data_IF_859382953145
#
_entry.id   IF_859382953145
#
_cell.length_a   1.000
_cell.length_b   1.000
_cell.length_c   1.000
_cell.angle_alpha   90.00
_cell.angle_beta   90.00
_cell.angle_gamma   90.00
#
_symmetry.space_group_name_H-M   'P 1'
#
loop_
_entity.id
_entity.type
_entity.pdbx_description
1 polymer ?
#
# COMPACT_ATOMS: atom_id res chain seq x y z
N UNK A 1 16.06 -55.49 -50.66
CA UNK A 1 17.84 -55.68 -50.16
C UNK A 1 18.09 -55.72 -49.13
N UNK A 2 18.55 -56.10 -48.02
CA UNK A 2 19.12 -55.32 -47.58
C UNK A 2 18.65 -55.05 -45.51
N UNK A 3 18.53 -56.27 -45.04
CA UNK A 3 19.11 -56.04 -43.46
C UNK A 3 18.39 -55.08 -42.29
N UNK A 4 17.47 -55.62 -40.93
CA UNK A 4 17.29 -54.64 -39.93
C UNK A 4 18.32 -54.49 -38.88
N UNK A 5 18.45 -53.92 -37.82
CA UNK A 5 19.22 -53.40 -36.80
C UNK A 5 18.59 -53.12 -35.55
N UNK A 6 18.21 -53.76 -34.39
CA UNK A 6 17.47 -53.42 -33.33
C UNK A 6 18.22 -52.45 -32.33
N UNK A 7 17.41 -52.03 -31.50
CA UNK A 7 16.95 -51.93 -29.54
C UNK A 7 18.23 -52.21 -29.14
N UNK A 8 19.00 -51.24 -28.45
CA UNK A 8 19.49 -51.05 -26.82
C UNK A 8 19.19 -49.91 -26.14
N UNK A 9 18.37 -51.04 -24.96
CA UNK A 9 17.88 -50.24 -23.55
C UNK A 9 19.26 -50.02 -22.98
N UNK A 10 19.81 -49.00 -21.90
CA UNK A 10 20.90 -49.64 -21.03
C UNK A 10 20.35 -48.22 -20.12
N UNK A 11 19.76 -48.67 -18.65
CA UNK A 11 19.50 -47.86 -17.47
C UNK A 11 20.38 -48.48 -16.53
N UNK A 12 21.18 -47.37 -15.77
CA UNK A 12 21.98 -47.59 -14.73
C UNK A 12 22.11 -46.32 -14.63
N UNK A 13 22.12 -45.47 -13.39
CA UNK A 13 22.75 -45.81 -12.16
C UNK A 13 23.23 -44.36 -11.36
N UNK A 14 22.31 -43.50 -10.42
CA UNK A 14 23.20 -42.41 -9.94
C UNK A 14 24.51 -42.75 -9.15
N UNK A 15 25.25 -41.87 -8.71
CA UNK A 15 25.97 -41.92 -7.01
C UNK A 15 25.33 -40.14 -6.60
N UNK A 16 24.67 -40.54 -5.18
CA UNK A 16 24.52 -39.53 -4.17
C UNK A 16 25.69 -38.86 -3.86
N UNK A 17 25.53 -37.12 -3.95
CA UNK A 17 26.24 -36.30 -2.96
C UNK A 17 25.35 -35.23 -2.39
N UNK A 18 25.19 -35.63 -1.25
CA UNK A 18 24.20 -34.35 -0.08
C UNK A 18 25.30 -33.30 0.12
N UNK A 19 24.25 -32.23 -0.10
CA UNK A 19 24.81 -31.13 0.30
C UNK A 19 23.15 -29.68 0.83
N UNK A 20 22.90 -29.68 2.11
CA UNK A 20 22.32 -28.44 2.09
C UNK A 20 21.13 -27.77 1.58
N UNK A 21 19.98 -27.17 2.82
CA UNK A 21 18.48 -27.01 2.05
C UNK A 21 18.49 -25.30 1.90
N UNK A 22 18.05 -24.70 0.77
CA UNK A 22 18.29 -23.30 0.72
C UNK A 22 17.00 -23.26 1.24
N UNK A 23 16.99 -22.72 1.95
CA UNK A 23 15.39 -21.85 2.78
C UNK A 23 14.37 -21.25 1.53
N UNK A 24 13.26 -21.69 1.10
CA UNK A 24 11.91 -21.21 0.13
C UNK A 24 11.68 -19.96 0.54
N UNK A 25 12.17 -18.74 0.93
CA UNK A 25 11.85 -17.10 0.85
C UNK A 25 10.53 -17.37 -0.30
N UNK A 26 9.05 -17.04 0.46
CA UNK A 26 7.64 -16.85 -0.52
C UNK A 26 7.89 -14.89 -0.23
N UNK A 27 7.79 -14.74 -1.73
CA UNK A 27 7.79 -13.88 -1.79
C UNK A 27 6.23 -13.38 -1.27
N UNK A 28 6.08 -12.84 -0.25
CA UNK A 28 4.93 -11.84 0.30
C UNK A 28 5.10 -10.60 -0.38
N UNK A 29 3.87 -10.38 -1.41
CA UNK A 29 3.33 -9.25 -1.94
C UNK A 29 3.30 -7.80 -0.61
N UNK A 30 4.44 -6.31 -0.50
CA UNK A 30 3.75 -5.96 -0.03
C UNK A 30 2.38 -5.10 -0.05
N UNK A 31 1.43 -5.62 0.84
CA UNK A 31 0.26 -5.05 1.09
C UNK A 31 0.30 -3.33 1.20
N UNK A 32 -0.28 -2.68 0.99
CA UNK A 32 -0.55 -1.20 0.75
C UNK A 32 -0.32 -1.01 2.22
N UNK A 33 0.27 0.15 3.01
CA UNK A 33 -0.11 0.44 4.06
C UNK A 33 -1.51 0.98 4.28
N UNK A 34 -2.15 0.66 5.20
CA UNK A 34 -3.49 1.42 5.81
C UNK A 34 -3.22 2.83 6.08
N UNK A 35 -3.68 3.55 5.17
CA UNK A 35 -3.42 5.17 6.20
C UNK A 35 -4.59 4.76 7.75
N UNK A 36 -3.92 4.37 8.68
CA UNK A 36 -5.05 5.00 9.66
C UNK A 36 -5.04 6.29 9.71
N UNK A 37 -6.46 6.41 9.25
CA UNK A 37 -6.98 7.70 9.43
C UNK A 37 -7.71 7.61 10.76
N UNK A 38 -6.58 8.36 11.80
CA UNK A 38 -7.26 8.99 12.87
C UNK A 38 -8.43 9.59 12.36
N UNK A 39 -9.52 9.23 12.92
CA UNK A 39 -11.19 9.91 13.29
C UNK A 39 -10.51 10.61 14.07
N UNK A 40 -10.28 12.06 13.76
CA UNK A 40 -10.32 13.19 15.16
C UNK A 40 -11.71 13.22 15.48
N UNK A 41 -12.44 12.56 16.49
CA UNK A 41 -13.74 12.60 16.78
C UNK A 41 -13.42 13.74 17.67
N UNK A 42 -13.09 15.15 18.13
CA UNK A 42 -13.25 16.06 18.52
C UNK A 42 -14.66 16.34 18.60
N UNK A 43 -15.33 15.40 19.71
CA UNK A 43 -16.80 15.66 20.53
C UNK A 43 -16.59 14.40 21.72
N UNK A 44 -16.06 14.15 22.27
CA UNK A 44 -16.07 13.90 23.60
C UNK A 44 -16.28 14.67 24.67
N UNK A 45 -17.28 15.53 24.80
CA UNK A 45 -17.64 16.11 26.11
C UNK A 45 -18.39 14.35 27.14
N UNK A 46 -17.40 14.90 28.20
CA UNK A 46 -17.65 13.35 28.68
C UNK A 46 -18.99 13.93 30.09
N UNK A 47 -20.06 13.06 29.61
CA UNK A 47 -21.02 13.47 30.91
C UNK A 47 -20.70 12.55 32.10
N UNK A 48 -19.86 12.26 32.90
CA UNK A 48 -19.60 11.48 34.11
C UNK A 48 -20.79 11.49 34.33
N UNK A 49 -21.90 10.21 34.24
CA UNK A 49 -23.25 9.91 35.26
C UNK A 49 -22.20 9.90 36.64
N UNK A 50 -22.17 10.63 37.43
CA UNK A 50 -21.69 10.44 38.79
C UNK A 50 -23.49 9.76 39.58
N UNK A 51 -23.01 8.01 39.68
CA UNK A 51 -23.76 7.43 40.64
C UNK A 51 -23.17 7.19 41.78
N UNK A 52 -23.88 8.15 42.94
CA UNK A 52 -23.06 7.91 44.06
C UNK A 52 -24.20 7.69 44.86
N UNK A 53 -24.68 6.34 45.22
CA UNK A 53 -25.13 6.41 46.19
C UNK A 53 -25.14 6.72 47.52
N UNK A 54 -25.03 7.90 47.95
CA UNK A 54 -25.09 8.15 49.56
C UNK A 54 -26.75 8.18 50.65
N UNK A 55 -25.72 6.55 50.72
CA UNK A 55 -26.50 6.18 51.98
C UNK A 55 -25.89 6.79 53.18
N UNK A 56 -26.70 7.90 53.32
CA UNK A 56 -26.63 8.49 54.70
C UNK A 56 -27.36 7.95 55.95
N UNK A 57 -26.82 7.15 56.93
CA UNK A 57 -27.25 6.99 57.96
C UNK A 57 -27.83 8.01 59.10
N UNK A 58 -29.11 8.00 59.56
CA UNK A 58 -29.62 9.38 60.22
C UNK A 58 -30.08 8.52 61.09
N UNK A 59 -29.83 8.11 62.28
CA UNK A 59 -30.63 7.88 63.89
C UNK A 59 -31.56 8.74 64.20
N UNK A 60 -32.16 7.80 64.94
CA UNK A 60 -33.14 8.19 66.05
C UNK A 60 -33.74 9.02 65.96
N UNK A 61 -34.57 10.16 66.03
CA UNK A 61 -35.68 10.49 67.59
C UNK A 61 -37.11 10.13 67.30
N UNK A 62 -37.64 9.20 68.42
CA UNK A 62 -38.74 8.83 68.82
C UNK A 62 -39.80 10.11 69.17
N UNK A 63 -41.02 10.67 68.74
CA UNK A 63 -41.66 10.95 69.41
C UNK A 63 -43.02 10.43 68.84
N UNK A 64 -43.77 9.75 70.15
CA UNK A 64 -45.49 9.34 70.10
C UNK A 64 -46.18 10.55 69.38
N UNK A 65 -47.45 10.50 68.73
CA UNK A 65 -48.03 11.27 68.91
C UNK A 65 -49.20 9.68 68.13
N UNK A 66 -50.77 10.03 68.95
CA UNK A 66 -51.54 8.48 68.27
C UNK A 66 -52.67 9.30 67.65
N UNK A 67 -52.64 9.85 66.31
CA UNK A 67 -53.91 9.99 65.74
C UNK A 67 -54.67 8.52 64.90
N UNK A 68 -55.92 8.49 64.92
CA UNK A 68 -56.34 7.41 64.03
C UNK A 68 -57.07 8.72 63.06
N UNK A 69 -57.21 8.73 61.29
CA UNK A 69 -58.05 8.67 60.38
C UNK A 69 -57.65 7.69 59.29
N UNK A 70 -59.03 7.34 58.93
CA UNK A 70 -58.97 6.48 58.14
C UNK A 70 -58.35 7.08 56.11
N UNK A 71 -57.56 6.65 56.09
CA UNK A 71 -56.91 6.78 54.49
C UNK A 71 -55.73 5.57 54.13
N UNK A 72 -56.15 4.93 52.89
CA UNK A 72 -55.71 3.85 52.61
C UNK A 72 -54.51 4.65 51.68
N UNK A 73 -53.32 4.97 52.36
CA UNK A 73 -52.15 5.24 52.01
C UNK A 73 -51.01 4.42 52.38
N UNK A 74 -50.04 4.01 51.63
CA UNK A 74 -49.05 3.16 52.28
C UNK A 74 -48.07 4.08 52.34
N UNK A 75 -47.62 5.13 53.42
CA UNK A 75 -46.74 5.85 53.70
C UNK A 75 -45.42 4.68 53.60
N UNK A 76 -44.73 4.09 52.28
CA UNK A 76 -43.59 3.35 52.21
C UNK A 76 -42.48 4.43 51.91
N UNK A 77 -41.06 3.78 51.78
CA UNK A 77 -40.21 4.84 51.25
C UNK A 77 -40.25 4.89 49.80
N UNK A 78 -40.93 4.11 48.88
CA UNK A 78 -41.36 3.58 47.48
C UNK A 78 -42.04 5.01 47.31
N UNK A 79 -43.03 4.73 47.99
CA UNK A 79 -44.44 6.11 47.98
C UNK A 79 -44.02 7.58 47.94
N UNK A 80 -42.67 7.72 48.69
CA UNK A 80 -42.05 8.94 48.23
C UNK A 80 -40.96 9.14 47.60
N UNK A 81 -40.81 8.20 46.89
CA UNK A 81 -39.66 8.34 45.33
C UNK A 81 -40.23 8.02 43.97
N UNK A 82 -41.74 7.63 44.09
CA UNK A 82 -42.72 7.49 43.26
C UNK A 82 -43.94 7.65 43.24
N UNK A 83 -44.09 8.97 43.90
CA UNK A 83 -45.29 9.66 44.00
C UNK A 83 -46.42 9.37 43.53
N UNK A 84 -46.73 9.04 42.10
CA UNK A 84 -47.14 8.43 41.28
C UNK A 84 -47.89 6.65 41.42
N UNK A 85 -46.90 6.27 42.18
CA UNK A 85 -47.14 5.12 42.37
C UNK A 85 -47.78 4.69 43.87
N UNK A 86 -47.40 5.50 45.05
CA UNK A 86 -47.99 5.38 46.17
C UNK A 86 -49.66 6.11 46.10
N UNK A 87 -49.70 6.58 44.95
CA UNK A 87 -51.28 7.39 44.95
C UNK A 87 -52.63 6.20 44.77
N UNK A 88 -52.12 4.99 44.06
CA UNK A 88 -52.61 4.22 43.68
C UNK A 88 -53.37 3.23 44.94
N UNK A 89 -54.59 2.90 44.25
CA UNK A 89 -55.44 1.81 45.65
C UNK A 89 -54.73 0.90 45.04
N UNK A 90 -54.86 -0.23 46.74
CA UNK A 90 -54.38 -1.51 46.38
C UNK A 90 -54.99 -2.50 45.33
N UNK A 91 -56.30 -1.96 44.96
CA UNK A 91 -56.63 -2.84 43.73
C UNK A 91 -56.25 -2.78 42.43
N UNK A 92 -56.15 -1.53 42.12
CA UNK A 92 -55.03 -0.65 40.77
C UNK A 92 -53.40 -1.51 41.11
N UNK A 93 -52.91 -1.52 42.08
CA UNK A 93 -51.44 -2.38 41.98
C UNK A 93 -51.18 -3.50 42.05
N UNK A 94 -52.72 -4.15 42.57
CA UNK A 94 -52.75 -5.61 42.04
C UNK A 94 -53.12 -5.58 40.35
N UNK A 95 -53.35 -5.27 40.01
CA UNK A 95 -54.02 -4.89 38.52
C UNK A 95 -52.62 -4.89 37.79
N UNK A 96 -51.99 -3.85 37.69
CA UNK A 96 -50.91 -3.16 37.91
C UNK A 96 -49.47 -4.21 37.67
N UNK A 97 -49.47 -5.39 38.94
CA UNK A 97 -48.95 -6.59 38.51
C UNK A 97 -49.36 -7.46 37.74
N UNK A 98 -50.85 -7.68 37.48
CA UNK A 98 -51.39 -8.70 36.69
C UNK A 98 -51.42 -8.28 34.89
N UNK A 99 -51.48 -7.23 34.54
CA UNK A 99 -51.48 -6.66 33.63
C UNK A 99 -50.35 -5.97 33.26
N UNK A 100 -49.48 -6.37 31.94
CA UNK A 100 -47.70 -5.49 31.89
C UNK A 100 -48.52 -4.37 31.01
N UNK A 101 -49.57 -4.52 30.20
CA UNK A 101 -49.49 -3.26 29.28
C UNK A 101 -50.26 -2.11 29.98
N UNK A 102 -51.26 -2.14 31.02
CA UNK A 102 -50.94 -1.23 32.30
C UNK A 102 -50.38 -0.89 32.94
N UNK A 103 -49.69 -1.54 33.45
CA UNK A 103 -47.77 -1.54 34.22
C UNK A 103 -47.09 -0.31 33.03
N UNK A 104 -47.10 -0.98 31.97
CA UNK A 104 -46.39 0.37 30.43
C UNK A 104 -46.94 1.66 31.10
N UNK A 105 -48.64 1.80 30.85
CA UNK A 105 -48.82 2.98 30.67
C UNK A 105 -48.92 3.82 32.17
N UNK A 106 -48.43 3.25 33.05
CA UNK A 106 -48.58 3.64 34.42
C UNK A 106 -46.96 4.65 34.44
N UNK A 107 -46.32 3.23 33.99
CA UNK A 107 -44.57 3.90 33.64
C UNK A 107 -44.23 4.85 32.70
N UNK A 108 -45.24 5.08 31.90
CA UNK A 108 -44.81 6.46 30.64
C UNK A 108 -45.35 6.90 31.09
N UNK A 109 -46.09 7.20 32.47
CA UNK A 109 -46.66 8.21 33.26
C UNK A 109 -45.82 9.13 34.30
N UNK A 110 -44.73 8.14 34.40
CA UNK A 110 -43.55 8.70 35.07
C UNK A 110 -42.20 9.74 34.28
N UNK A 111 -42.12 11.30 34.73
CA UNK A 111 -41.71 11.95 33.72
C UNK A 111 -40.04 11.63 33.55
N UNK A 112 -39.08 10.92 34.59
CA UNK A 112 -37.94 10.92 34.20
C UNK A 112 -38.06 9.49 33.52
N UNK A 113 -38.76 8.51 32.98
CA UNK A 113 -38.95 7.81 32.44
C UNK A 113 -39.52 7.87 30.95
N UNK A 114 -40.06 9.29 30.72
CA UNK A 114 -40.64 9.43 29.64
C UNK A 114 -39.35 10.55 29.13
N UNK A 115 -38.64 11.41 29.59
CA UNK A 115 -37.14 12.01 29.10
C UNK A 115 -36.39 11.14 28.55
N UNK A 116 -36.07 10.24 29.64
CA UNK A 116 -34.94 8.89 29.27
C UNK A 116 -35.86 8.28 27.74
N UNK A 117 -36.96 8.28 27.37
CA UNK A 117 -37.30 7.45 26.08
C UNK A 117 -37.53 8.36 24.93
N UNK A 118 -37.53 9.62 25.82
CA UNK A 118 -37.89 10.63 24.42
C UNK A 118 -36.34 11.02 24.01
N UNK A 119 -35.27 11.43 24.93
CA UNK A 119 -33.58 11.21 24.56
C UNK A 119 -33.41 10.06 23.86
N UNK A 120 -33.91 8.59 23.61
CA UNK A 120 -33.41 7.52 23.20
C UNK A 120 -34.04 7.85 21.81
N UNK A 121 -35.26 7.79 21.92
CA UNK A 121 -36.00 8.01 20.50
C UNK A 121 -34.73 9.24 19.64
N UNK A 122 -34.97 10.50 20.59
CA UNK A 122 -33.89 11.59 19.61
C UNK A 122 -32.33 10.88 19.23
N UNK A 123 -32.10 10.07 20.03
CA UNK A 123 -30.82 9.46 19.46
C UNK A 123 -30.68 8.09 18.42
N UNK A 124 -32.26 7.59 18.61
CA UNK A 124 -32.33 6.48 17.52
C UNK A 124 -32.55 7.66 16.09
N UNK A 125 -33.53 8.45 15.93
CA UNK A 125 -33.63 9.14 14.90
C UNK A 125 -32.03 10.15 14.27
N UNK A 126 -31.25 10.65 15.28
CA UNK A 126 -30.19 10.90 15.19
C UNK A 126 -29.05 10.22 14.13
N UNK A 127 -28.80 8.56 14.41
CA UNK A 127 -28.30 7.61 14.26
C UNK A 127 -28.61 7.59 12.84
N UNK A 128 -30.54 7.54 12.79
CA UNK A 128 -30.69 6.81 11.26
C UNK A 128 -30.56 8.45 10.80
N UNK A 129 -30.24 9.48 10.90
CA UNK A 129 -29.89 10.67 10.25
C UNK A 129 -28.39 10.64 9.71
N UNK A 130 -27.81 10.41 10.57
CA UNK A 130 -26.18 10.07 10.51
C UNK A 130 -26.37 9.04 9.33
N UNK A 131 -26.79 7.58 9.39
CA UNK A 131 -26.70 6.48 8.45
C UNK A 131 -27.06 6.51 6.75
N UNK A 132 -28.08 7.56 6.85
CA UNK A 132 -28.54 8.33 5.95
C UNK A 132 -27.37 8.81 5.14
N UNK A 133 -26.97 10.00 5.94
CA UNK A 133 -25.91 10.72 4.99
C UNK A 133 -25.01 10.29 4.83
N UNK A 134 -24.33 9.33 5.52
CA UNK A 134 -23.06 7.98 5.51
C UNK A 134 -23.94 7.26 3.62
N UNK A 135 -24.60 7.11 4.13
CA UNK A 135 -24.98 6.45 2.57
C UNK A 135 -25.43 7.04 1.65
N UNK A 136 -25.83 8.32 1.60
CA UNK A 136 -25.44 9.73 0.51
C UNK A 136 -24.29 9.59 0.20
N UNK A 137 -23.37 10.30 1.17
CA UNK A 137 -21.90 10.30 0.84
C UNK A 137 -21.62 9.00 -0.01
N UNK A 138 -21.38 8.01 -0.10
CA UNK A 138 -20.78 6.94 0.07
C UNK A 138 -20.16 6.60 -1.69
N UNK A 139 -21.52 6.87 -2.28
CA UNK A 139 -21.35 6.88 -4.15
C UNK A 139 -20.61 7.65 -4.58
N UNK A 140 -20.34 9.28 -3.68
CA UNK A 140 -19.53 9.68 -4.38
C UNK A 140 -17.98 9.73 -3.38
N UNK A 141 -17.80 8.81 -2.64
CA UNK A 141 -16.48 8.56 -2.43
C UNK A 141 -15.52 7.67 -3.09
N UNK A 142 -16.53 6.83 -3.22
CA UNK A 142 -16.37 5.25 -3.91
C UNK A 142 -16.32 5.87 -5.82
N UNK A 143 -16.92 6.75 -6.00
CA UNK A 143 -16.68 7.40 -7.24
C UNK A 143 -15.02 8.08 -7.68
N UNK A 144 -15.20 9.06 -6.46
CA UNK A 144 -13.56 10.01 -6.13
C UNK A 144 -12.55 8.68 -6.02
N UNK A 145 -12.44 7.53 -5.17
CA UNK A 145 -11.59 6.67 -5.19
C UNK A 145 -11.16 6.03 -6.81
N UNK A 146 -12.27 5.08 -7.22
CA UNK A 146 -11.86 4.27 -8.22
C UNK A 146 -11.60 5.93 -9.35
N UNK A 147 -12.08 6.77 -9.62
CA UNK A 147 -11.41 7.58 -10.63
C UNK A 147 -9.76 7.97 -10.15
N UNK A 148 -9.53 7.99 -8.77
CA UNK A 148 -7.96 8.11 -8.98
C UNK A 148 -7.15 6.57 -8.77
N UNK A 149 -8.05 5.54 -8.83
CA UNK A 149 -7.55 4.43 -8.94
C UNK A 149 -6.96 4.25 -10.58
N UNK A 150 -7.95 4.76 -11.33
CA UNK A 150 -7.79 4.93 -12.71
C UNK A 150 -6.53 5.93 -13.50
N UNK A 151 -6.79 6.64 -12.64
CA UNK A 151 -5.64 8.09 -12.74
C UNK A 151 -3.95 7.69 -12.58
N UNK A 152 -4.09 7.05 -11.32
CA UNK A 152 -2.95 6.81 -10.71
C UNK A 152 -2.65 5.31 -11.65
N UNK A 153 -3.29 4.23 -12.16
CA UNK A 153 -3.41 3.39 -13.23
C UNK A 153 -2.28 3.79 -14.51
N UNK A 154 -2.90 4.95 -14.90
CA UNK A 154 -2.48 5.33 -16.38
C UNK A 154 -1.27 6.31 -15.99
N UNK A 155 -1.22 6.66 -14.78
CA UNK A 155 0.52 7.98 -14.71
C UNK A 155 1.25 6.54 -14.71
N UNK A 156 0.67 5.32 -14.07
CA UNK A 156 1.93 4.46 -13.88
C UNK A 156 2.36 3.45 -14.94
N UNK A 157 1.28 3.17 -15.72
CA UNK A 157 1.26 2.72 -17.41
C UNK A 157 2.33 4.19 -17.83
N UNK A 158 2.16 5.36 -18.09
CA UNK A 158 3.00 6.21 -18.68
C UNK A 158 4.38 6.23 -18.29
N UNK A 159 4.56 6.54 -16.33
CA UNK A 159 5.86 6.17 -16.27
C UNK A 159 6.15 4.54 -16.79
N UNK A 160 5.96 3.39 -16.88
CA UNK A 160 6.18 1.77 -17.27
C UNK A 160 7.06 2.66 -18.87
N UNK A 161 6.09 3.29 -19.77
CA UNK A 161 7.05 3.40 -20.96
C UNK A 161 7.76 4.47 -21.03
N UNK A 162 7.74 5.35 -20.30
CA UNK A 162 9.09 6.56 -19.89
C UNK A 162 10.56 5.92 -20.00
N UNK A 163 10.15 4.54 -18.79
CA UNK A 163 11.36 4.13 -18.45
C UNK A 163 11.94 3.15 -19.34
N UNK A 164 10.90 2.31 -20.42
CA UNK A 164 11.20 1.58 -21.56
C UNK A 164 11.97 2.92 -22.63
N UNK A 165 11.63 3.76 -22.82
CA UNK A 165 11.89 4.35 -23.71
C UNK A 165 13.07 5.47 -23.28
N UNK A 166 13.29 5.86 -22.07
CA UNK A 166 14.62 6.20 -21.58
C UNK A 166 15.77 5.22 -21.41
N UNK A 167 15.36 3.68 -21.27
CA UNK A 167 16.24 2.28 -21.60
C UNK A 167 16.69 2.68 -23.15
N UNK A 168 15.81 2.60 -23.63
CA UNK A 168 16.15 2.44 -25.48
C UNK A 168 17.09 3.83 -25.60
N UNK A 169 16.39 4.94 -25.38
CA UNK A 169 17.49 5.92 -25.78
C UNK A 169 19.26 5.75 -24.87
N UNK A 170 19.50 5.53 -23.75
CA UNK A 170 20.39 5.37 -23.32
C UNK A 170 21.16 4.43 -24.27
N UNK A 171 20.75 3.03 -24.52
CA UNK A 171 21.43 2.09 -25.34
C UNK A 171 21.83 2.54 -26.77
N UNK A 172 20.75 3.42 -27.18
CA UNK A 172 21.25 4.14 -28.55
C UNK A 172 22.50 5.49 -28.29
N UNK A 173 22.20 6.22 -27.14
CA UNK A 173 23.29 7.38 -27.11
C UNK A 173 24.71 6.30 -26.25
N UNK A 174 24.60 5.16 -25.58
CA UNK A 174 25.67 4.76 -25.10
C UNK A 174 26.54 4.14 -26.31
N UNK A 175 26.30 3.78 -27.50
CA UNK A 175 26.56 3.77 -29.30
C UNK A 175 27.37 4.88 -29.69
N UNK A 176 26.76 6.25 -29.17
CA UNK A 176 27.51 7.81 -29.57
C UNK A 176 28.00 8.33 -28.48
N UNK A 177 28.09 8.00 -27.62
CA UNK A 177 28.84 8.59 -26.01
C UNK A 177 30.82 9.22 -26.28
N UNK A 178 30.97 10.20 -26.04
CA UNK A 178 32.38 9.91 -26.10
C UNK A 178 33.28 8.56 -25.97
N UNK A 179 33.07 8.00 -24.62
CA UNK A 179 33.68 6.92 -24.46
C UNK A 179 33.45 6.25 -25.69
N UNK A 180 32.33 5.61 -26.21
CA UNK A 180 32.39 4.69 -27.01
C UNK A 180 32.96 4.87 -28.43
N UNK A 181 32.96 6.11 -28.65
CA UNK A 181 33.42 6.99 -29.59
C UNK A 181 35.28 6.77 -29.57
N UNK A 182 35.72 7.21 -28.46
CA UNK A 182 37.07 6.83 -27.93
C UNK A 182 37.18 5.44 -28.53
N UNK A 183 36.41 4.59 -27.51
CA UNK A 183 37.05 3.28 -28.08
C UNK A 183 36.97 2.78 -29.47
N UNK A 184 36.41 3.42 -30.38
CA UNK A 184 36.37 3.14 -31.90
C UNK A 184 37.58 3.30 -32.24
N UNK A 185 37.88 4.83 -32.15
CA UNK A 185 38.84 5.46 -32.64
C UNK A 185 40.21 4.12 -32.13
N UNK A 186 40.24 4.20 -30.94
CA UNK A 186 41.64 3.40 -30.41
C UNK A 186 41.25 2.03 -30.95
N UNK A 187 40.44 1.30 -31.09
CA UNK A 187 40.10 0.06 -32.63
C UNK A 187 40.77 -0.04 -33.56
N UNK A 188 39.96 1.29 -34.35
CA UNK A 188 40.60 1.43 -35.66
C UNK A 188 42.35 1.52 -35.57
N UNK A 189 42.74 2.39 -34.89
CA UNK A 189 44.13 3.12 -34.96
C UNK A 189 44.89 1.31 -34.56
N UNK A 190 44.88 0.60 -33.77
CA UNK A 190 45.25 -0.71 -33.53
C UNK A 190 45.27 -1.41 -34.68
N UNK A 191 44.13 -1.60 -35.41
CA UNK A 191 43.62 -2.63 -36.61
C UNK A 191 44.57 -1.88 -37.96
N UNK A 192 44.34 -0.18 -38.03
CA UNK A 192 45.43 -0.21 -39.03
C UNK A 192 46.98 -0.64 -38.60
N UNK A 193 47.20 -0.56 -37.58
CA UNK A 193 48.67 -0.75 -36.88
C UNK A 193 48.75 -2.23 -37.10
N UNK A 194 48.19 -3.08 -36.67
CA UNK A 194 47.86 -4.55 -37.29
C UNK A 194 48.11 -4.96 -38.46
N UNK A 195 47.50 -4.24 -39.75
CA UNK A 195 47.29 -4.32 -40.86
C UNK A 195 48.72 -4.19 -41.07
N UNK A 196 49.06 -3.09 -40.60
CA UNK A 196 50.88 -2.48 -41.31
C UNK A 196 51.39 -3.55 -41.06
N UNK A 197 51.80 -3.60 -39.87
CA UNK A 197 52.68 -4.98 -39.16
C UNK A 197 52.82 -6.35 -40.25
N UNK A 198 51.32 -7.08 -40.49
CA UNK A 198 50.78 -8.05 -40.99
C UNK A 198 51.60 -7.89 -42.78
N UNK A 199 51.19 -6.30 -43.51
CA UNK A 199 51.43 -6.74 -44.82
C UNK A 199 53.15 -6.59 -44.53
N UNK A 200 53.83 -5.59 -43.77
CA UNK A 200 55.48 -5.81 -43.63
C UNK A 200 55.75 -7.32 -43.72
N UNK A 201 54.96 -7.85 -42.39
CA UNK A 201 55.32 -9.49 -42.50
C UNK A 201 55.20 -10.35 -43.35
N UNK A 202 54.19 -9.83 -44.58
CA UNK A 202 53.84 -10.53 -45.80
C UNK A 202 55.06 -10.51 -46.61
N UNK A 203 55.23 -9.18 -46.80
CA UNK A 203 56.14 -8.82 -47.67
C UNK A 203 57.59 -9.35 -47.14
N UNK A 204 58.02 -9.33 -45.89
CA UNK A 204 59.61 -10.04 -46.08
C UNK A 204 59.46 -11.60 -45.78
N UNK A 205 58.36 -12.37 -45.22
CA UNK A 205 58.29 -14.14 -45.24
C UNK A 205 57.79 -14.54 -46.79
N UNK A 206 57.65 -13.58 -47.82
CA UNK A 206 56.88 -13.60 -49.32
C UNK A 206 55.83 -14.57 -49.28
N UNK A 207 55.17 -14.97 -47.90
CA UNK A 207 54.04 -15.41 -48.10
C UNK A 207 53.32 -15.31 -48.77
N UNK A 208 52.80 -14.29 -49.14
CA UNK A 208 52.02 -13.17 -50.29
C UNK A 208 52.85 -12.64 -51.27
N UNK A 209 52.94 -13.59 -52.78
CA UNK A 209 53.26 -12.55 -53.85
C UNK A 209 52.70 -11.02 -54.43
N UNK A 210 53.23 -10.47 -52.92
CA UNK A 210 52.49 -9.19 -53.57
C UNK A 210 53.69 -8.17 -53.97
N UNK A 211 52.83 -7.52 -55.18
CA UNK A 211 54.24 -6.61 -56.00
C UNK A 211 54.63 -5.53 -55.23
N UNK A 212 55.89 -5.72 -55.21
CA UNK A 212 56.56 -4.08 -54.46
C UNK A 212 56.17 -2.83 -54.50
N UNK A 213 55.33 -2.85 -55.26
CA UNK A 213 54.73 -1.01 -55.93
C UNK A 213 53.93 -1.48 -55.25
N UNK A 214 52.54 -2.27 -55.29
CA UNK A 214 51.45 -2.92 -54.23
C UNK A 214 51.42 -2.29 -52.67
N UNK A 215 52.54 -3.50 -52.80
CA UNK A 215 52.63 -3.37 -51.17
C UNK A 215 53.09 -1.89 -50.64
N UNK A 216 54.45 -1.08 -51.41
CA UNK A 216 54.71 0.25 -50.85
C UNK A 216 53.11 1.40 -51.13
N UNK A 217 52.47 1.36 -51.93
CA UNK A 217 50.60 1.89 -51.46
C UNK A 217 50.20 1.64 -50.45
N UNK A 218 49.75 0.47 -50.59
CA UNK A 218 49.16 -0.17 -49.21
C UNK A 218 49.73 0.20 -48.30
N UNK A 219 50.95 0.07 -47.76
CA UNK A 219 51.84 0.43 -46.41
C UNK A 219 51.83 1.60 -46.38
N UNK A 220 52.04 2.76 -46.89
CA UNK A 220 52.24 3.66 -47.31
C UNK A 220 50.13 4.69 -46.34
N UNK A 221 49.39 4.43 -47.21
CA UNK A 221 47.69 4.25 -47.36
C UNK A 221 47.49 3.95 -45.88
N UNK A 222 48.04 2.90 -45.01
CA UNK A 222 47.72 2.60 -43.94
C UNK A 222 48.47 3.43 -42.79
N UNK A 223 49.96 3.36 -42.94
CA UNK A 223 50.87 4.07 -42.34
C UNK A 223 50.14 5.73 -42.24
N UNK A 224 49.62 6.52 -43.52
CA UNK A 224 49.13 7.64 -43.08
C UNK A 224 47.81 7.62 -42.53
N UNK A 225 47.30 6.61 -42.74
CA UNK A 225 45.89 6.23 -41.60
C UNK A 225 45.99 6.44 -40.21
N UNK A 226 46.91 5.55 -40.04
CA UNK A 226 47.16 5.11 -38.39
C UNK A 226 47.81 6.94 -37.99
N UNK A 227 48.65 7.06 -38.60
CA UNK A 227 49.23 8.73 -37.79
C UNK A 227 48.75 9.74 -37.78
N UNK A 228 47.29 9.81 -38.63
CA UNK A 228 45.76 10.80 -38.92
C UNK A 228 45.20 10.32 -37.27
N UNK A 229 44.84 9.01 -36.82
CA UNK A 229 44.20 8.37 -36.03
C UNK A 229 44.85 8.86 -34.84
N UNK A 230 46.39 8.68 -34.63
CA UNK A 230 46.95 8.93 -33.99
C UNK A 230 46.72 10.36 -33.25
N UNK A 231 47.16 11.04 -34.07
CA UNK A 231 47.28 12.67 -34.11
C UNK A 231 45.88 13.03 -33.01
N UNK A 232 44.55 12.44 -33.73
CA UNK A 232 43.41 12.80 -32.95
C UNK A 232 43.22 12.19 -31.78
N UNK A 233 43.75 11.02 -31.61
CA UNK A 233 43.87 10.25 -30.34
C UNK A 233 44.77 11.09 -29.00
N UNK A 234 45.87 11.69 -29.53
CA UNK A 234 46.75 12.71 -28.97
C UNK A 234 45.72 13.52 -28.69
N UNK A 235 45.25 14.62 -29.54
CA UNK A 235 44.47 15.45 -29.27
C UNK A 235 43.29 14.97 -28.03
N UNK A 236 42.63 14.26 -28.49
CA UNK A 236 41.64 14.00 -27.44
C UNK A 236 41.95 13.44 -26.20
N UNK A 237 43.18 12.92 -25.93
CA UNK A 237 43.80 12.78 -24.54
C UNK A 237 44.29 14.02 -24.12
N UNK A 238 44.53 15.17 -24.43
CA UNK A 238 45.08 16.26 -24.41
C UNK A 238 43.59 17.23 -23.93
N UNK A 239 42.39 16.68 -24.30
CA UNK A 239 41.40 17.60 -23.77
C UNK A 239 41.01 18.65 -25.10
N UNK A 240 41.55 18.89 -26.00
CA UNK A 240 41.26 19.64 -27.14
C UNK A 240 40.64 19.53 -27.69
N UNK A 241 39.81 18.26 -27.81
CA UNK A 241 38.65 17.68 -28.82
C UNK A 241 37.34 17.78 -28.09
N UNK A 242 36.55 18.75 -28.32
CA UNK A 242 35.26 18.73 -27.34
C UNK A 242 34.44 18.06 -28.42
N UNK A 243 33.47 17.05 -27.73
CA UNK A 243 32.25 16.06 -28.64
C UNK A 243 30.82 17.34 -28.40
N UNK A 244 31.31 17.97 -27.43
CA UNK A 244 29.43 18.43 -27.45
C UNK A 244 28.99 19.92 -28.08
N UNK A 245 29.81 19.51 -29.21
CA UNK A 245 29.01 20.76 -30.67
C UNK A 245 28.19 20.32 -31.33
#
# INVERSE_FOLDING_TARGET
MTTPTSMINVQTSDPILQSTPTTVTSSTSPAPPYLSHSYNNQNHQQSHLNNSLNLTNRSHNQQYTSHHSSSNQIDDQLSREFPEVGNLSKEDLQDLLSDPDYFQAIVTKIPEINNVLESHRGLITANQSLAENNLKLRPRLESMRDETILEFGRANELRRKFEELYNQQLELYSNFGETSSRSRLLTALHESERFSESLSNSFIDQTERIEEETFVKQFREERIKFHKLNWVSELWSSGKLDWNQ
#
